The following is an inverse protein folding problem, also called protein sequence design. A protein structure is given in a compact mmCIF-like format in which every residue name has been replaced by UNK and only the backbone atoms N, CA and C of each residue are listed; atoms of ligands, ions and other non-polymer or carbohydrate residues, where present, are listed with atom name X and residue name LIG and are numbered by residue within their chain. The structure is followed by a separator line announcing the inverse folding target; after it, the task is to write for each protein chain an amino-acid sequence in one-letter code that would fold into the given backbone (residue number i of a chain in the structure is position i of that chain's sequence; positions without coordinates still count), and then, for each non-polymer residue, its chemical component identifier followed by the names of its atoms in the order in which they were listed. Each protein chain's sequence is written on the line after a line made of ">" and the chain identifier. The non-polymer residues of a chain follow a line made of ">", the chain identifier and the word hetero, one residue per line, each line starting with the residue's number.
data_IF_169578293127
#
_entry.id   IF_169578293127
#
_cell.length_a   1.000
_cell.length_b   1.000
_cell.length_c   1.000
_cell.angle_alpha   90.00
_cell.angle_beta   90.00
_cell.angle_gamma   90.00
#
_symmetry.space_group_name_H-M   'P 1'
#
loop_
_entity.id
_entity.type
_entity.pdbx_description
1 polymer ?
#
# COMPACT_ATOMS: atom_id res chain seq x y z
N UNK A 1 17.20 27.80 2.76
CA UNK A 1 15.62 27.70 2.65
C UNK A 1 15.32 26.41 2.59
N UNK A 2 14.19 25.98 3.77
CA UNK A 2 13.65 24.80 3.49
C UNK A 2 14.00 23.15 3.41
N UNK A 3 14.69 22.47 4.53
CA UNK A 3 15.11 21.03 4.22
C UNK A 3 13.72 20.57 4.42
N UNK A 4 13.21 19.46 3.49
CA UNK A 4 11.98 18.23 3.77
C UNK A 4 12.88 17.64 2.51
N UNK A 5 11.96 15.92 3.79
CA UNK A 5 13.17 14.78 2.89
C UNK A 5 11.54 14.70 1.87
N UNK A 6 12.57 14.19 0.51
CA UNK A 6 11.72 13.59 -0.26
C UNK A 6 12.07 12.14 -0.67
N UNK A 7 10.75 11.12 -0.12
CA UNK A 7 11.20 10.22 -0.43
C UNK A 7 11.39 9.18 -1.75
N UNK A 8 11.19 7.84 -1.54
CA UNK A 8 11.38 7.08 -2.72
C UNK A 8 12.07 5.51 -2.56
N UNK A 9 12.40 5.34 -1.18
CA UNK A 9 12.94 4.17 -1.07
C UNK A 9 11.63 2.97 -0.94
N UNK A 10 12.15 1.50 -0.95
CA UNK A 10 10.38 0.74 -1.23
C UNK A 10 10.56 0.78 0.29
N UNK A 11 9.79 1.08 1.09
CA UNK A 11 9.55 0.54 2.85
C UNK A 11 9.44 -0.42 3.25
N UNK A 12 11.06 -0.86 3.26
CA UNK A 12 11.26 -1.10 4.68
C UNK A 12 11.21 -0.70 5.63
N UNK A 13 9.94 -0.86 6.58
CA UNK A 13 9.88 -0.22 7.50
C UNK A 13 10.86 -0.02 8.39
N UNK A 14 11.62 0.97 8.37
CA UNK A 14 12.60 1.69 9.33
C UNK A 14 12.35 1.44 10.75
N UNK A 15 12.97 1.08 11.66
CA UNK A 15 12.96 0.59 13.02
C UNK A 15 11.52 1.65 13.57
N UNK A 16 11.40 2.71 13.51
CA UNK A 16 9.76 3.48 13.77
C UNK A 16 8.72 2.76 13.04
N UNK A 17 8.62 2.68 11.59
CA UNK A 17 7.64 1.67 11.07
C UNK A 17 7.27 0.88 12.13
N UNK A 18 8.41 -0.49 11.71
CA UNK A 18 7.85 -1.65 12.65
C UNK A 18 7.17 -1.82 14.10
N UNK A 19 7.62 -0.67 14.51
CA UNK A 19 7.39 0.19 15.89
C UNK A 19 5.56 0.48 15.87
N UNK A 20 5.47 1.58 15.02
CA UNK A 20 4.04 1.68 14.49
C UNK A 20 3.33 0.79 14.14
N UNK A 21 3.63 -0.26 13.17
CA UNK A 21 2.72 -1.47 13.13
C UNK A 21 2.27 -2.33 14.28
N UNK A 22 3.32 -2.73 15.34
CA UNK A 22 3.46 -3.58 16.34
C UNK A 22 2.19 -2.59 17.82
N UNK A 23 2.34 -1.08 17.62
CA UNK A 23 1.66 -0.60 18.61
C UNK A 23 0.24 -0.06 17.91
N UNK A 24 -0.27 0.47 16.11
CA UNK A 24 -1.80 -0.31 15.71
C UNK A 24 -2.39 -1.27 16.09
N UNK A 25 -1.51 -2.71 16.31
CA UNK A 25 -1.65 -4.29 16.44
C UNK A 25 -2.41 -4.15 17.72
N UNK A 26 -1.67 -3.70 18.78
CA UNK A 26 -1.97 -3.98 20.25
C UNK A 26 -3.00 -2.92 20.42
N UNK A 27 -3.40 -1.95 19.64
CA UNK A 27 -4.49 -0.47 19.89
C UNK A 27 -5.49 -1.33 19.46
N UNK A 28 -5.80 -1.99 18.45
CA UNK A 28 -6.75 -3.01 17.78
C UNK A 28 -7.06 -3.91 18.29
N UNK A 29 -6.39 -4.93 19.35
CA UNK A 29 -6.43 -5.59 20.29
C UNK A 29 -7.13 -5.43 21.65
N UNK A 30 -6.69 -3.90 21.66
CA UNK A 30 -6.98 -3.38 22.95
C UNK A 30 -8.20 -3.07 23.19
N UNK A 31 -8.94 -2.60 22.00
CA UNK A 31 -10.49 -2.18 21.21
C UNK A 31 -11.60 -3.32 21.13
N UNK A 32 -10.92 -4.73 21.35
CA UNK A 32 -11.49 -6.03 21.11
C UNK A 32 -11.83 -6.33 22.40
N UNK A 33 -10.86 -6.23 23.38
CA UNK A 33 -10.94 -6.47 24.80
C UNK A 33 -11.59 -5.79 25.30
N UNK A 34 -12.06 -4.65 24.99
CA UNK A 34 -12.64 -3.45 25.82
C UNK A 34 -14.08 -3.45 25.27
N UNK A 35 -14.53 -3.80 24.00
CA UNK A 35 -15.47 -4.06 23.41
C UNK A 35 -16.64 -5.48 23.79
N UNK A 36 -15.37 -6.89 24.31
CA UNK A 36 -15.67 -7.88 25.00
C UNK A 36 -16.11 -7.31 26.63
N UNK A 37 -14.97 -6.24 27.00
CA UNK A 37 -15.81 -6.36 28.84
C UNK A 37 -16.57 -5.33 28.41
N UNK A 38 -17.27 -4.48 28.24
CA UNK A 38 -18.21 -3.56 28.54
C UNK A 38 -19.25 -4.43 28.01
N UNK A 39 -19.34 -5.26 27.06
CA UNK A 39 -20.42 -6.71 26.61
C UNK A 39 -20.63 -7.35 27.74
N UNK A 40 -19.99 -7.46 28.95
CA UNK A 40 -19.48 -8.68 29.85
C UNK A 40 -20.15 -8.30 30.53
N UNK A 41 -19.17 -7.22 31.56
CA UNK A 41 -19.48 -6.46 33.04
C UNK A 41 -20.45 -5.60 33.61
N UNK A 42 -20.93 -4.80 32.40
CA UNK A 42 -21.49 -3.95 33.05
C UNK A 42 -23.23 -4.84 32.99
N UNK A 43 -23.30 -5.09 32.19
CA UNK A 43 -24.42 -5.75 31.84
C UNK A 43 -24.71 -6.90 31.09
N UNK A 44 -24.88 -8.21 32.05
CA UNK A 44 -24.76 -9.86 31.44
C UNK A 44 -26.14 -10.25 30.88
N UNK A 45 -27.35 -9.39 31.29
CA UNK A 45 -28.78 -9.90 30.63
C UNK A 45 -28.97 -8.88 29.35
N UNK A 46 -28.14 -8.07 29.01
CA UNK A 46 -28.37 -7.39 27.80
C UNK A 46 -27.33 -7.49 26.86
N UNK A 47 -27.82 -7.68 24.95
CA UNK A 47 -26.68 -8.07 23.88
C UNK A 47 -25.86 -7.13 23.99
N UNK A 48 -24.84 -7.54 23.15
CA UNK A 48 -23.62 -7.62 23.30
C UNK A 48 -23.21 -6.17 22.35
N UNK A 49 -23.74 -4.75 22.32
CA UNK A 49 -23.41 -4.14 21.13
C UNK A 49 -22.19 -3.31 20.52
N UNK A 50 -21.52 -2.86 21.73
CA UNK A 50 -20.39 -2.68 21.81
C UNK A 50 -19.33 -3.27 21.18
N UNK A 51 -19.21 -4.47 21.20
CA UNK A 51 -18.17 -5.58 20.56
C UNK A 51 -18.24 -5.49 19.20
N UNK A 52 -19.69 -5.64 18.50
CA UNK A 52 -20.21 -5.48 16.79
C UNK A 52 -19.49 -4.25 16.74
N UNK A 53 -19.62 -2.71 17.15
CA UNK A 53 -19.39 -2.23 16.48
C UNK A 53 -17.78 -2.11 16.23
N UNK A 54 -16.80 -2.47 17.38
CA UNK A 54 -15.44 -2.34 17.07
C UNK A 54 -15.07 -3.38 16.47
N UNK A 55 -15.83 -4.56 15.82
CA UNK A 55 -15.77 -5.25 14.77
C UNK A 55 -16.02 -4.72 13.46
N UNK A 56 -16.79 -3.88 13.66
CA UNK A 56 -17.25 -3.20 12.26
C UNK A 56 -16.43 -2.14 11.60
N UNK A 57 -15.78 -1.48 13.38
CA UNK A 57 -15.21 -0.12 12.81
C UNK A 57 -13.45 -0.48 12.85
N UNK A 58 -13.14 -1.62 13.56
CA UNK A 58 -11.46 -1.55 13.11
C UNK A 58 -11.49 -2.24 11.89
N UNK A 59 -11.69 -2.67 11.13
CA UNK A 59 -11.22 -2.71 9.41
C UNK A 59 -11.27 -1.72 8.59
N UNK A 60 -12.27 -0.46 9.24
CA UNK A 60 -12.22 0.53 8.45
C UNK A 60 -10.93 1.91 8.89
N UNK A 61 -10.76 1.79 10.00
CA UNK A 61 -10.04 2.65 10.78
C UNK A 61 -8.34 2.47 10.26
N UNK A 62 -8.34 1.18 10.48
CA UNK A 62 -6.73 0.98 10.21
C UNK A 62 -6.37 -0.06 8.57
N UNK A 63 -5.54 0.74 8.22
CA UNK A 63 -5.32 0.05 6.83
C UNK A 63 -4.04 -0.73 7.32
N UNK A 64 -4.28 -1.49 7.72
CA UNK A 64 -2.68 -2.94 7.70
C UNK A 64 -2.63 -4.08 6.65
N UNK A 65 -1.83 -4.57 6.99
CA UNK A 65 -2.01 -6.25 6.19
C UNK A 65 -3.34 -6.79 6.04
N UNK A 66 -4.24 -6.96 5.09
CA UNK A 66 -5.28 -7.16 5.12
C UNK A 66 -5.65 -8.83 5.36
N UNK A 67 -4.60 -10.06 5.69
CA UNK A 67 -4.92 -10.87 5.83
C UNK A 67 -4.35 -10.72 7.46
N UNK A 68 -3.94 -10.10 8.24
CA UNK A 68 -3.83 -10.26 10.03
C UNK A 68 -5.02 -9.72 10.35
N UNK A 69 -5.70 -8.65 9.47
CA UNK A 69 -6.90 -8.37 9.56
C UNK A 69 -8.11 -9.26 9.98
N UNK A 70 -8.07 -10.25 9.17
CA UNK A 70 -9.28 -10.87 9.07
C UNK A 70 -8.57 -11.99 10.38
N UNK A 71 -7.36 -12.69 10.40
CA UNK A 71 -6.93 -13.34 11.46
C UNK A 71 -7.27 -12.96 12.97
N UNK A 72 -6.81 -11.73 12.90
CA UNK A 72 -7.76 -10.78 14.16
C UNK A 72 -8.91 -10.60 14.69
N UNK A 73 -10.07 -10.38 13.58
CA UNK A 73 -11.43 -10.75 13.76
C UNK A 73 -11.37 -11.92 13.87
N UNK A 74 -11.18 -12.95 12.99
CA UNK A 74 -11.74 -14.56 13.42
C UNK A 74 -11.49 -14.68 15.06
N UNK A 75 -10.26 -14.20 15.50
CA UNK A 75 -9.58 -14.79 16.89
C UNK A 75 -10.43 -14.12 18.00
N UNK A 76 -10.45 -12.94 17.70
CA UNK A 76 -11.41 -12.32 18.73
C UNK A 76 -12.73 -12.57 18.62
N UNK A 77 -13.58 -12.62 17.60
CA UNK A 77 -14.92 -13.21 17.74
C UNK A 77 -15.03 -14.60 18.55
N UNK A 78 -14.19 -15.59 17.77
CA UNK A 78 -14.00 -16.66 18.42
C UNK A 78 -13.95 -16.91 20.51
N UNK A 79 -13.08 -15.69 20.84
CA UNK A 79 -13.14 -15.51 22.17
C UNK A 79 -14.25 -14.71 22.30
N UNK A 80 -14.86 -13.65 21.98
CA UNK A 80 -15.92 -13.55 22.31
C UNK A 80 -17.03 -14.03 22.38
N UNK A 81 -17.54 -15.42 21.52
CA UNK A 81 -18.42 -16.48 21.51
C UNK A 81 -18.00 -17.17 22.57
N UNK A 82 -16.62 -17.49 23.23
CA UNK A 82 -16.24 -18.18 23.91
C UNK A 82 -16.80 -18.03 25.54
N UNK A 83 -16.71 -16.12 25.60
CA UNK A 83 -17.44 -15.23 26.99
C UNK A 83 -18.52 -15.42 26.65
N UNK A 84 -19.24 -15.38 25.88
CA UNK A 84 -20.63 -15.34 25.82
C UNK A 84 -21.06 -17.01 26.23
N UNK A 85 -20.51 -17.76 25.88
CA UNK A 85 -20.97 -19.03 26.87
C UNK A 85 -20.73 -19.62 28.12
N UNK A 86 -19.93 -18.32 28.87
CA UNK A 86 -19.10 -18.74 30.09
C UNK A 86 -19.72 -17.48 31.15
N UNK A 87 -20.54 -16.54 30.05
CA UNK A 87 -20.72 -15.60 31.16
C UNK A 87 -22.26 -14.75 31.01
N UNK A 88 -22.74 -15.04 29.65
CA UNK A 88 -24.13 -14.68 29.38
C UNK A 88 -24.90 -15.52 30.01
N UNK A 89 -26.68 -14.97 30.15
CA UNK A 89 -27.40 -15.43 30.30
C UNK A 89 -28.00 -16.61 29.32
N UNK A 90 -28.64 -17.54 29.49
CA UNK A 90 -28.96 -18.20 28.19
C UNK A 90 -30.46 -17.82 27.31
N UNK A 91 -30.82 -16.17 27.71
CA UNK A 91 -31.35 -15.31 27.10
C UNK A 91 -31.37 -14.91 26.15
N UNK A 92 -29.89 -13.92 26.38
CA UNK A 92 -28.99 -13.65 25.61
C UNK A 92 -28.37 -14.09 24.80
N UNK A 93 -27.37 -15.10 25.34
CA UNK A 93 -27.25 -16.28 24.47
C UNK A 93 -27.06 -15.96 22.71
N UNK A 94 -28.08 -16.45 22.77
CA UNK A 94 -28.42 -16.63 20.91
C UNK A 94 -28.40 -15.72 20.28
N UNK A 95 -28.40 -14.33 20.89
CA UNK A 95 -28.52 -13.22 19.65
C UNK A 95 -27.61 -13.08 19.68
N UNK A 96 -26.90 -13.02 21.20
CA UNK A 96 -25.39 -12.54 20.98
C UNK A 96 -24.15 -13.23 20.02
N UNK A 97 -24.39 -14.79 20.15
CA UNK A 97 -24.07 -15.55 19.22
C UNK A 97 -24.39 -15.23 17.72
N UNK A 98 -25.64 -15.24 17.45
CA UNK A 98 -25.94 -14.86 16.04
C UNK A 98 -25.26 -13.51 15.23
N UNK A 99 -25.53 -12.45 16.50
CA UNK A 99 -24.72 -11.22 16.33
C UNK A 99 -23.23 -11.39 15.61
N UNK A 100 -22.48 -12.22 16.42
CA UNK A 100 -20.66 -12.30 16.30
C UNK A 100 -20.57 -13.25 15.04
N UNK A 101 -21.64 -14.21 15.06
CA UNK A 101 -21.77 -14.36 13.50
C UNK A 101 -21.51 -14.02 11.98
N UNK A 102 -22.73 -12.71 12.52
CA UNK A 102 -23.37 -12.24 11.12
C UNK A 102 -22.33 -11.09 10.78
N UNK A 103 -22.01 -9.86 11.80
CA UNK A 103 -20.89 -9.12 11.73
C UNK A 103 -19.46 -9.53 11.72
N UNK A 104 -18.87 -10.74 12.20
CA UNK A 104 -18.27 -11.25 12.23
C UNK A 104 -18.00 -11.75 10.58
N UNK A 105 -18.62 -12.39 9.78
CA UNK A 105 -18.85 -12.49 8.60
C UNK A 105 -18.68 -11.31 7.57
N UNK A 106 -19.46 -10.36 8.03
CA UNK A 106 -19.84 -8.95 7.59
C UNK A 106 -18.10 -8.22 7.48
N UNK A 107 -18.00 -8.39 8.99
CA UNK A 107 -16.57 -7.89 9.12
C UNK A 107 -15.37 -8.56 8.12
N UNK A 108 -15.33 -10.16 7.87
CA UNK A 108 -14.18 -10.68 7.09
C UNK A 108 -14.50 -9.88 5.91
N UNK A 109 -15.55 -9.71 4.93
CA UNK A 109 -15.81 -9.24 4.12
C UNK A 109 -15.47 -7.44 3.67
N UNK A 110 -15.56 -6.80 4.44
CA UNK A 110 -15.27 -5.67 4.82
C UNK A 110 -13.38 -5.56 4.43
N UNK A 111 -12.91 -6.64 5.06
CA UNK A 111 -11.74 -6.71 5.55
C UNK A 111 -10.62 -7.28 4.05
N UNK A 112 -11.60 -7.98 3.28
CA UNK A 112 -11.42 -8.57 2.32
C UNK A 112 -11.61 -7.47 0.81
N UNK A 113 -12.23 -6.98 0.72
CA UNK A 113 -12.99 -5.51 -0.02
C UNK A 113 -11.47 -4.78 -0.41
N UNK A 114 -11.33 -4.34 1.29
CA UNK A 114 -10.28 -3.55 1.23
C UNK A 114 -8.53 -3.97 1.00
N UNK A 115 -8.53 -5.51 0.96
CA UNK A 115 -7.51 -6.51 0.69
C UNK A 115 -7.42 -6.21 -0.59
N UNK A 116 -8.41 -5.99 -1.67
CA UNK A 116 -8.54 -5.96 -3.19
C UNK A 116 -8.35 -4.89 -3.68
N UNK A 117 -8.88 -3.60 -3.07
CA UNK A 117 -8.43 -2.18 -2.93
C UNK A 117 -7.19 -1.65 -2.95
N UNK A 118 -6.62 -2.25 -1.82
CA UNK A 118 -5.09 -1.84 -1.68
C UNK A 118 -4.37 -2.30 -2.49
N UNK A 119 -4.80 -3.74 -3.35
CA UNK A 119 -3.56 -4.41 -3.99
C UNK A 119 -4.05 -3.69 -5.40
N UNK A 120 -5.06 -3.14 -5.50
CA UNK A 120 -5.77 -2.67 -6.41
C UNK A 120 -4.98 -0.70 -7.21
N UNK A 121 -4.93 -0.45 -5.45
CA UNK A 121 -4.05 0.86 -5.66
C UNK A 121 -2.24 0.51 -5.98
N UNK A 122 -1.84 -0.46 -5.06
CA UNK A 122 -0.54 -1.01 -5.48
C UNK A 122 -0.11 -0.70 -6.78
N UNK A 123 -1.02 -1.81 -7.38
CA UNK A 123 -0.93 -2.43 -9.10
C UNK A 123 -1.09 -0.85 -9.98
N UNK A 124 -1.79 -0.10 -9.51
CA UNK A 124 -1.94 1.16 -10.28
C UNK A 124 -1.10 2.41 -10.01
N UNK A 125 -0.53 2.38 -8.47
CA UNK A 125 0.82 3.44 -8.36
C UNK A 125 2.04 2.77 -9.10
N UNK A 126 1.66 1.45 -9.41
CA UNK A 126 3.25 0.80 -9.71
C UNK A 126 3.42 1.37 -11.61
N UNK A 127 2.15 1.31 -12.36
CA UNK A 127 1.85 1.76 -13.50
C UNK A 127 2.44 2.92 -13.62
N UNK A 128 1.41 4.00 -12.58
CA UNK A 128 1.88 5.44 -12.94
C UNK A 128 3.24 5.83 -12.31
N UNK A 129 3.84 5.41 -11.32
CA UNK A 129 5.12 5.63 -11.67
C UNK A 129 6.11 5.14 -12.93
N UNK A 130 5.87 3.90 -13.05
CA UNK A 130 6.28 3.34 -14.60
C UNK A 130 6.06 4.29 -15.81
N UNK A 131 5.11 5.13 -15.93
CA UNK A 131 4.29 6.22 -16.66
C UNK A 131 4.63 7.51 -16.42
N UNK A 132 5.27 7.91 -14.49
CA UNK A 132 5.82 8.99 -14.47
C UNK A 132 7.19 9.23 -14.78
N UNK A 133 8.15 8.16 -14.69
CA UNK A 133 9.70 7.93 -14.88
C UNK A 133 10.24 7.24 -16.36
N UNK A 134 8.82 7.50 -17.49
CA UNK A 134 9.68 6.60 -18.41
C UNK A 134 9.08 7.50 -19.74
N UNK A 135 9.75 7.79 -20.52
CA UNK A 135 9.48 9.12 -21.66
C UNK A 135 8.78 8.48 -22.67
N UNK A 136 7.37 8.38 -22.85
CA UNK A 136 6.57 7.41 -23.67
C UNK A 136 6.88 7.31 -25.15
N UNK A 137 7.47 8.61 -25.72
CA UNK A 137 7.58 8.61 -27.06
C UNK A 137 8.78 8.09 -27.87
N UNK A 138 9.55 7.65 -27.07
CA UNK A 138 11.32 7.20 -27.21
C UNK A 138 11.24 5.83 -25.83
N UNK A 139 10.40 5.76 -25.22
CA UNK A 139 10.40 4.60 -24.04
C UNK A 139 12.13 3.98 -23.21
N UNK A 140 12.78 5.67 -23.37
CA UNK A 140 13.76 5.15 -22.31
C UNK A 140 12.85 6.52 -21.22
N UNK A 141 13.83 5.83 -19.65
CA UNK A 141 13.81 6.84 -18.32
C UNK A 141 13.26 8.32 -18.82
N UNK A 142 12.97 9.02 -18.73
CA UNK A 142 12.83 10.72 -18.38
C UNK A 142 13.43 11.59 -17.24
N UNK A 143 13.87 12.73 -17.27
CA UNK A 143 14.34 13.34 -16.69
C UNK A 143 14.23 13.43 -15.20
N UNK A 144 12.74 12.75 -14.86
CA UNK A 144 12.37 12.71 -13.35
C UNK A 144 12.52 11.46 -12.85
N UNK A 145 13.34 10.39 -13.90
CA UNK A 145 13.65 9.33 -13.32
C UNK A 145 15.28 9.35 -13.26
N UNK A 146 15.82 10.03 -13.95
CA UNK A 146 17.10 10.49 -13.30
C UNK A 146 17.47 11.32 -12.00
N UNK A 147 16.55 11.96 -12.31
CA UNK A 147 16.83 13.07 -10.49
C UNK A 147 16.50 11.99 -9.66
N UNK A 148 15.27 10.94 -9.70
CA UNK A 148 14.84 10.83 -8.35
C UNK A 148 16.40 9.79 -8.06
N UNK A 149 17.03 9.03 -9.15
CA UNK A 149 17.78 8.14 -8.73
C UNK A 149 19.10 8.58 -8.81
N UNK A 150 19.11 10.18 -8.91
CA UNK A 150 21.06 10.44 -9.04
C UNK A 150 21.58 10.49 -7.60
N UNK A 151 20.73 10.10 -6.45
CA UNK A 151 21.87 10.53 -5.47
C UNK A 151 21.92 8.91 -5.05
N UNK A 152 21.51 7.74 -5.18
CA UNK A 152 21.80 6.46 -5.43
C UNK A 152 22.69 6.13 -6.50
N UNK A 153 23.15 6.35 -7.49
CA UNK A 153 24.06 6.06 -8.43
C UNK A 153 25.36 5.60 -7.52
N UNK A 154 26.03 6.82 -6.62
CA UNK A 154 27.04 6.49 -5.89
C UNK A 154 27.31 5.50 -5.58
N UNK A 155 25.75 5.17 -4.88
CA UNK A 155 26.13 3.74 -4.16
C UNK A 155 25.85 2.43 -4.65
N UNK A 156 25.41 2.76 -6.12
CA UNK A 156 25.81 1.46 -6.98
C UNK A 156 26.88 1.29 -7.56
N UNK A 157 28.02 1.56 -7.36
CA UNK A 157 29.55 1.95 -7.80
C UNK A 157 30.30 1.52 -6.87
N UNK A 158 31.36 0.62 -7.73
CA UNK A 158 32.60 -0.33 -6.63
C UNK A 158 33.35 0.67 -6.77
N UNK A 159 33.75 2.01 -7.19
CA UNK A 159 35.30 2.99 -7.72
C UNK A 159 35.15 3.87 -8.41
N UNK A 160 34.31 4.02 -9.84
CA UNK A 160 34.33 4.91 -10.74
C UNK A 160 33.01 4.99 -11.13
N UNK A 161 32.44 6.71 -11.14
CA UNK A 161 30.84 6.61 -11.67
C UNK A 161 31.19 7.62 -12.52
N UNK A 162 30.81 7.12 -14.09
CA UNK A 162 31.00 7.71 -15.52
C UNK A 162 29.16 8.54 -15.99
N UNK A 163 29.69 9.93 -16.61
CA UNK A 163 28.43 10.42 -16.98
C UNK A 163 28.86 10.74 -18.49
N UNK A 164 27.77 10.47 -19.33
CA UNK A 164 27.35 10.46 -20.69
C UNK A 164 26.78 11.22 -21.08
N UNK A 165 26.63 12.49 -21.68
CA UNK A 165 26.17 13.50 -22.18
C UNK A 165 25.67 13.13 -23.84
N UNK A 166 24.57 13.28 -24.41
CA UNK A 166 24.56 12.87 -25.51
C UNK A 166 23.38 14.10 -26.49
N UNK A 167 23.85 14.30 -27.12
CA UNK A 167 22.49 15.73 -27.95
C UNK A 167 22.48 15.18 -29.56
N UNK A 168 21.04 15.64 -29.97
CA UNK A 168 21.28 15.22 -30.62
C UNK A 168 20.75 15.60 -31.95
N UNK A 169 22.12 16.33 -33.25
CA UNK A 169 22.03 16.94 -33.80
C UNK A 169 21.23 17.48 -35.40
N UNK A 170 20.69 18.29 -35.73
CA UNK A 170 20.05 18.36 -36.75
C UNK A 170 17.97 18.28 -36.60
N UNK A 171 17.82 17.94 -34.80
CA UNK A 171 16.04 17.69 -34.96
C UNK A 171 15.42 19.21 -35.12
N UNK A 172 15.85 20.10 -34.77
CA UNK A 172 15.39 21.53 -35.20
C UNK A 172 15.11 21.56 -36.68
N UNK A 173 15.77 21.40 -37.48
CA UNK A 173 15.37 21.79 -39.21
C UNK A 173 15.01 20.50 -39.44
N UNK A 174 15.14 19.22 -39.18
CA UNK A 174 14.12 18.05 -39.84
C UNK A 174 12.83 18.31 -39.17
N UNK A 175 12.44 18.36 -38.08
CA UNK A 175 11.31 19.17 -37.85
C UNK A 175 10.57 20.35 -38.84
N UNK A 176 10.89 21.15 -38.86
CA UNK A 176 10.69 22.37 -40.01
C UNK A 176 10.64 21.98 -41.16
N UNK A 177 11.56 20.71 -41.52
CA UNK A 177 11.05 20.65 -42.90
C UNK A 177 10.57 19.62 -43.27
N UNK A 178 10.71 18.05 -42.23
CA UNK A 178 9.45 17.27 -42.69
C UNK A 178 8.03 16.82 -41.31
N UNK A 179 8.00 17.79 -40.22
CA UNK A 179 7.46 17.75 -39.35
C UNK A 179 7.47 17.15 -38.41
N UNK A 180 6.92 17.53 -37.07
CA UNK A 180 7.28 17.18 -36.14
C UNK A 180 7.49 15.29 -35.96
N UNK A 181 6.68 14.62 -36.47
CA UNK A 181 6.37 12.66 -36.72
C UNK A 181 7.58 12.18 -37.43
N UNK A 182 8.48 12.74 -37.94
CA UNK A 182 9.84 12.83 -38.72
C UNK A 182 10.89 12.69 -37.20
N UNK A 183 11.05 14.03 -36.45
CA UNK A 183 11.96 14.14 -35.39
C UNK A 183 11.79 12.98 -34.42
N UNK A 184 10.20 12.96 -34.48
CA UNK A 184 9.84 11.62 -33.35
C UNK A 184 10.52 10.19 -33.64
N UNK A 185 10.66 10.17 -34.43
CA UNK A 185 11.24 8.56 -35.34
C UNK A 185 12.74 8.87 -35.11
N UNK A 186 13.16 10.21 -35.68
CA UNK A 186 14.67 10.14 -35.25
C UNK A 186 14.91 10.04 -33.62
N UNK A 187 14.29 10.60 -32.99
CA UNK A 187 14.37 10.63 -31.53
C UNK A 187 14.49 9.09 -31.05
N UNK A 188 13.06 7.76 -31.72
CA UNK A 188 12.97 6.86 -31.06
C UNK A 188 14.26 5.87 -32.02
N UNK A 189 14.66 5.95 -32.85
CA UNK A 189 15.78 5.62 -33.73
C UNK A 189 17.32 5.57 -32.78
N UNK A 190 17.40 7.15 -32.56
CA UNK A 190 18.47 7.14 -31.53
C UNK A 190 18.58 6.54 -30.55
N UNK A 191 17.45 6.50 -29.90
CA UNK A 191 17.20 5.94 -28.44
C UNK A 191 17.40 4.15 -28.55
N UNK A 192 16.47 3.49 -29.56
CA UNK A 192 16.61 2.27 -29.86
C UNK A 192 18.40 2.30 -30.18
N UNK A 193 19.46 2.68 -30.56
CA UNK A 193 20.65 2.77 -30.85
C UNK A 193 21.75 2.84 -29.35
N UNK A 194 20.94 3.72 -28.49
CA UNK A 194 21.45 3.75 -27.22
C UNK A 194 21.45 2.37 -26.43
N UNK A 195 20.22 2.00 -26.17
CA UNK A 195 19.82 0.67 -25.65
C UNK A 195 20.14 -0.24 -26.30
N UNK A 196 20.53 -0.36 -27.56
CA UNK A 196 20.85 -1.26 -28.17
C UNK A 196 22.75 -1.70 -27.93
N UNK A 197 23.57 -0.61 -27.65
CA UNK A 197 24.79 -0.38 -27.09
C UNK A 197 24.79 -0.12 -25.43
N UNK A 198 24.06 0.08 -24.21
CA UNK A 198 24.14 0.08 -23.01
C UNK A 198 23.46 -0.91 -22.67
N UNK A 199 22.48 -1.40 -23.38
CA UNK A 199 21.53 -2.15 -22.12
C UNK A 199 20.03 -1.92 -22.41
N UNK A 200 19.14 -2.67 -21.70
CA UNK A 200 17.51 -2.52 -21.55
C UNK A 200 17.32 -2.01 -20.05
N UNK A 201 18.28 -2.30 -19.42
CA UNK A 201 18.35 -2.13 -17.54
C UNK A 201 18.70 -0.46 -17.05
N UNK A 202 18.79 0.46 -18.28
CA UNK A 202 19.24 1.64 -18.21
C UNK A 202 18.82 2.66 -18.53
#
# INVERSE_FOLDING_TARGET
>A
RVHGPAGGQPDIPGKNGLLLTWLMYAFEALLYVLGIYLGIHPSPDTPTVSFIAFLLAVPLLFVMRPIQHILNVVFFDGIFILTCFLFKSKETLPVDILDGMVFGAVSCIISTFIMLSMHENFSIRHKLLGIAETDLNVGLKNRNAYESQMHDYPMHCSSTLSCVYLDVNGLHELNNTRGHAAGDEMLKTVAAKVRDIFGEEY
#
